data_IF_476530299299
#
_entry.id   IF_476530299299
#
_cell.length_a   1.000
_cell.length_b   1.000
_cell.length_c   1.000
_cell.angle_alpha   90.00
_cell.angle_beta   90.00
_cell.angle_gamma   90.00
#
_symmetry.space_group_name_H-M   'P 1'
#
loop_
_entity.id
_entity.type
_entity.pdbx_description
1 polymer ?
#
# COMPACT_ATOMS: atom_id res chain seq x y z
N UNK A 1 1.15 -4.69 -3.42
CA UNK A 1 0.69 -6.33 -3.44
C UNK A 1 0.05 -6.36 -4.97
N UNK A 2 -0.65 -7.34 -5.35
CA UNK A 2 -1.29 -7.46 -6.51
C UNK A 2 -2.20 -6.70 -6.73
N UNK A 3 -2.60 -5.86 -8.14
CA UNK A 3 -3.75 -4.95 -8.96
C UNK A 3 -4.13 -5.40 -10.04
N UNK A 4 -5.42 -5.70 -10.61
CA UNK A 4 -5.85 -6.30 -11.67
C UNK A 4 -4.94 -5.67 -12.79
N UNK A 5 -4.65 -6.84 -13.85
CA UNK A 5 -3.96 -6.90 -15.14
C UNK A 5 -5.25 -5.21 -15.53
N UNK A 6 -4.50 -4.69 -16.50
CA UNK A 6 -5.65 -3.71 -17.53
C UNK A 6 -6.99 -4.25 -18.28
N UNK A 7 -7.93 -4.56 -18.09
CA UNK A 7 -9.17 -5.12 -18.74
C UNK A 7 -9.17 -6.19 -17.88
N UNK A 8 -8.74 -6.77 -16.55
CA UNK A 8 -9.34 -7.47 -16.04
C UNK A 8 -10.22 -6.84 -15.55
N UNK A 9 -10.77 -5.89 -15.01
CA UNK A 9 -11.55 -5.83 -13.70
C UNK A 9 -12.82 -5.07 -14.92
N UNK A 10 -13.99 -6.01 -14.50
CA UNK A 10 -15.06 -5.70 -15.29
C UNK A 10 -15.90 -4.59 -15.13
N UNK A 11 -16.28 -3.72 -15.54
CA UNK A 11 -16.83 -2.32 -15.51
C UNK A 11 -17.94 -2.06 -16.62
N UNK A 12 -18.54 -3.07 -16.81
CA UNK A 12 -20.05 -2.96 -17.78
C UNK A 12 -21.27 -2.50 -16.71
N UNK A 13 -21.63 -1.91 -17.65
CA UNK A 13 -22.64 -0.75 -16.63
C UNK A 13 -21.88 0.65 -15.87
N UNK A 14 -20.97 0.78 -15.75
CA UNK A 14 -20.42 2.17 -15.23
C UNK A 14 -20.25 2.66 -16.48
N UNK A 15 -20.33 4.04 -16.03
CA UNK A 15 -19.55 5.57 -17.36
C UNK A 15 -18.27 5.34 -17.31
N UNK A 16 -17.38 5.91 -18.67
CA UNK A 16 -16.43 6.39 -18.33
C UNK A 16 -15.37 6.71 -16.97
N UNK A 17 -14.55 5.73 -16.80
CA UNK A 17 -14.01 5.22 -15.62
C UNK A 17 -12.29 4.82 -15.99
N UNK A 18 -11.88 6.13 -15.60
CA UNK A 18 -10.03 6.45 -15.67
C UNK A 18 -9.83 5.03 -14.32
N UNK A 19 -9.50 4.10 -15.18
CA UNK A 19 -8.17 3.01 -14.35
C UNK A 19 -6.88 3.23 -13.84
N UNK A 20 -5.97 3.91 -14.32
CA UNK A 20 -5.15 4.61 -14.44
C UNK A 20 -4.99 5.28 -12.79
N UNK A 21 -5.99 6.40 -12.67
CA UNK A 21 -6.24 7.19 -11.64
C UNK A 21 -6.32 6.15 -10.36
N UNK A 22 -7.55 5.10 -11.26
CA UNK A 22 -7.97 4.02 -9.77
C UNK A 22 -6.95 3.44 -9.20
N UNK A 23 -5.88 2.63 -10.24
CA UNK A 23 -5.07 1.96 -9.67
C UNK A 23 -3.51 2.55 -9.56
N UNK A 24 -3.52 3.83 -8.92
CA UNK A 24 -2.55 5.00 -8.99
C UNK A 24 -1.88 4.60 -8.01
N UNK A 25 -0.19 4.30 -8.12
CA UNK A 25 0.50 4.12 -6.72
C UNK A 25 1.64 4.97 -6.65
N UNK A 26 1.38 6.16 -6.10
CA UNK A 26 2.55 8.07 -6.08
C UNK A 26 3.50 7.12 -5.08
N UNK A 27 4.80 7.35 -5.32
CA UNK A 27 5.60 6.65 -4.80
C UNK A 27 5.82 7.45 -3.31
N UNK A 28 5.63 9.21 -3.40
CA UNK A 28 5.94 9.88 -2.55
C UNK A 28 4.70 9.82 -1.38
N UNK A 29 3.27 9.15 -1.63
CA UNK A 29 2.34 8.81 -1.04
C UNK A 29 2.78 7.55 0.11
N UNK A 30 2.92 6.47 -0.89
CA UNK A 30 3.71 5.24 0.06
C UNK A 30 4.76 5.25 0.79
N UNK A 31 5.48 6.27 0.72
CA UNK A 31 6.76 6.80 1.52
C UNK A 31 6.07 7.51 2.55
N UNK A 32 5.32 7.97 2.73
CA UNK A 32 4.55 9.12 3.87
C UNK A 32 4.11 7.98 4.21
N UNK A 33 2.77 7.05 3.74
CA UNK A 33 1.99 5.72 4.66
C UNK A 33 2.75 4.86 5.18
N UNK A 34 4.09 4.36 4.62
CA UNK A 34 4.89 3.51 5.67
C UNK A 34 5.20 3.91 6.97
N UNK A 35 5.95 5.85 6.65
CA UNK A 35 6.71 6.50 7.79
C UNK A 35 5.23 6.31 9.11
N UNK A 36 4.34 6.50 8.55
CA UNK A 36 3.01 6.88 9.46
C UNK A 36 2.47 5.79 9.95
N UNK A 37 2.11 4.50 9.95
CA UNK A 37 2.08 3.32 10.08
C UNK A 37 2.99 2.84 10.93
N UNK A 38 4.59 2.81 10.68
CA UNK A 38 6.04 2.62 11.20
C UNK A 38 5.75 3.52 12.76
N UNK A 39 5.25 4.92 12.81
CA UNK A 39 4.92 5.57 14.02
C UNK A 39 4.01 4.94 14.86
N UNK A 40 2.62 5.00 14.09
CA UNK A 40 1.71 4.25 14.62
C UNK A 40 2.30 2.80 15.64
N UNK A 41 2.10 1.49 14.59
CA UNK A 41 3.02 0.36 15.22
C UNK A 41 3.55 0.82 17.41
N UNK A 42 5.09 1.59 16.73
CA UNK A 42 5.56 1.91 17.25
C UNK A 42 5.16 2.36 18.98
N UNK A 43 4.09 3.83 18.41
CA UNK A 43 3.78 4.30 19.96
C UNK A 43 2.65 3.83 20.40
N UNK A 44 1.26 3.15 19.35
CA UNK A 44 0.16 2.24 19.77
C UNK A 44 0.36 0.82 20.58
N UNK A 45 0.99 0.32 19.81
CA UNK A 45 1.18 -1.31 19.96
C UNK A 45 2.61 -1.74 20.74
N UNK A 46 3.77 -1.21 20.57
CA UNK A 46 5.06 -0.96 20.81
C UNK A 46 5.69 -2.66 20.97
N UNK A 47 5.33 -3.14 22.74
CA UNK A 47 5.99 -4.13 22.66
C UNK A 47 5.13 -5.66 22.71
N UNK A 48 4.16 -5.61 22.25
CA UNK A 48 2.84 -6.44 21.66
C UNK A 48 2.66 -6.07 20.32
N UNK A 49 3.38 -5.78 19.53
CA UNK A 49 3.51 -5.92 18.30
C UNK A 49 4.26 -7.16 17.78
N UNK A 50 3.13 -7.64 17.21
CA UNK A 50 4.12 -9.41 16.81
C UNK A 50 5.04 -8.97 15.93
N UNK A 51 6.27 -9.69 15.71
CA UNK A 51 7.51 -9.60 15.32
C UNK A 51 7.06 -9.68 13.43
N UNK A 52 6.65 -10.71 13.27
CA UNK A 52 5.76 -10.92 12.13
C UNK A 52 4.87 -9.32 11.19
N UNK A 53 4.47 -9.19 12.13
CA UNK A 53 3.60 -7.71 11.53
C UNK A 53 4.67 -6.33 11.28
N UNK A 54 5.80 -6.33 12.20
CA UNK A 54 6.52 -5.69 12.03
C UNK A 54 7.52 -5.56 10.57
N UNK A 55 7.52 -7.81 10.36
CA UNK A 55 8.60 -7.61 9.09
C UNK A 55 7.92 -7.22 7.79
N UNK A 56 6.76 -7.24 7.72
CA UNK A 56 5.93 -7.35 6.92
C UNK A 56 5.84 -5.43 6.42
N UNK A 57 6.16 -4.83 7.77
CA UNK A 57 6.04 -3.14 7.36
C UNK A 57 7.53 -2.59 6.69
N UNK A 58 8.18 -3.80 7.30
CA UNK A 58 9.71 -3.71 6.41
C UNK A 58 9.68 -3.99 5.20
N UNK A 59 9.10 -5.23 5.02
CA UNK A 59 8.98 -5.63 3.65
C UNK A 59 8.56 -4.72 2.45
N UNK A 60 7.19 -3.72 2.85
CA UNK A 60 6.89 -2.96 2.52
C UNK A 60 7.51 -2.21 2.07
N UNK A 61 8.43 -1.38 3.09
CA UNK A 61 9.02 -0.44 2.96
C UNK A 61 10.40 -0.10 1.88
N UNK A 62 10.57 -1.75 1.83
CA UNK A 62 12.42 -2.17 1.04
C UNK A 62 11.36 -1.94 -0.43
N UNK A 63 10.11 -2.63 -0.75
CA UNK A 63 9.65 -2.43 -1.75
C UNK A 63 8.90 -0.99 -2.65
N UNK A 64 8.76 -0.61 -1.40
CA UNK A 64 8.07 1.51 -1.77
C UNK A 64 9.62 1.81 -2.23
N UNK A 65 10.38 1.95 -1.55
CA UNK A 65 11.79 2.36 -1.47
C UNK A 65 12.63 2.16 -3.14
N UNK A 66 11.83 0.71 -3.40
CA UNK A 66 12.38 0.82 -5.10
C UNK A 66 11.78 0.53 -5.86
N UNK A 67 10.70 1.51 -5.79
CA UNK A 67 9.53 1.79 -6.95
C UNK A 67 9.96 3.26 -8.09
#
# INVERSE_FOLDING_TARGET
GLVPKEGALDLSGLGAIDTTQLFSLPKDFWEQEVRDIRSYLTEQVNQDLPKEVLAELEALERRVHKM
#
